data_IF_912127326021
#
_entry.id   IF_912127326021
#
_cell.length_a   1.000
_cell.length_b   1.000
_cell.length_c   1.000
_cell.angle_alpha   90.00
_cell.angle_beta   90.00
_cell.angle_gamma   90.00
#
_symmetry.space_group_name_H-M   'P 1'
#
loop_
_entity.id
_entity.type
_entity.pdbx_description
1 polymer ?
#
# COMPACT_ATOMS: atom_id res chain seq x y z
N UNK A 1 -10.37 -11.57 -0.77
CA UNK A 1 -11.09 -11.00 -0.17
C UNK A 1 -12.44 -12.00 0.36
N UNK A 2 -13.53 -12.07 -0.27
CA UNK A 2 -14.08 -13.31 -0.47
C UNK A 2 -14.11 -14.76 -0.87
N UNK A 3 -12.89 -15.05 -1.81
CA UNK A 3 -12.87 -16.33 -1.77
C UNK A 3 -13.57 -16.68 -3.10
N UNK A 4 -13.21 -17.85 -3.46
CA UNK A 4 -13.28 -18.06 -4.75
C UNK A 4 -15.27 -18.94 -4.81
N UNK A 5 -15.79 -19.26 -4.05
CA UNK A 5 -17.19 -19.92 -4.07
C UNK A 5 -18.42 -18.75 -4.02
N UNK A 6 -18.29 -17.67 -3.00
CA UNK A 6 -18.70 -16.83 -2.74
C UNK A 6 -18.73 -15.39 -4.41
N UNK A 7 -17.75 -15.41 -4.21
CA UNK A 7 -16.70 -14.60 -5.71
C UNK A 7 -17.95 -15.35 -6.92
N UNK A 8 -18.11 -16.32 -7.63
CA UNK A 8 -18.96 -17.07 -8.53
C UNK A 8 -20.30 -16.82 -8.02
N UNK A 9 -20.96 -17.29 -6.92
CA UNK A 9 -22.21 -17.36 -6.23
C UNK A 9 -23.03 -15.49 -6.60
N UNK A 10 -22.31 -14.78 -6.25
CA UNK A 10 -22.59 -13.08 -6.70
C UNK A 10 -22.37 -13.13 -8.22
N UNK A 11 -21.60 -13.86 -9.23
CA UNK A 11 -21.71 -13.13 -10.81
C UNK A 11 -22.63 -13.95 -11.34
N UNK A 12 -22.50 -15.17 -10.86
CA UNK A 12 -23.53 -16.37 -11.58
C UNK A 12 -24.93 -16.32 -11.52
N UNK A 13 -25.26 -15.60 -10.00
CA UNK A 13 -26.74 -15.81 -9.67
C UNK A 13 -26.70 -14.51 -10.21
N UNK A 14 -26.30 -13.16 -9.50
CA UNK A 14 -26.75 -11.89 -9.65
C UNK A 14 -27.96 -11.71 -8.09
N UNK A 15 -28.02 -12.24 -7.32
CA UNK A 15 -28.38 -12.00 -5.92
C UNK A 15 -27.97 -11.00 -5.39
N UNK A 16 -28.92 -9.66 -4.95
CA UNK A 16 -28.73 -8.96 -3.96
C UNK A 16 -28.43 -9.08 -2.45
N UNK A 17 -27.90 -8.57 -2.26
CA UNK A 17 -26.96 -8.92 -0.68
C UNK A 17 -27.05 -7.50 0.18
N UNK A 18 -27.39 -7.40 1.95
CA UNK A 18 -27.49 -6.47 2.37
C UNK A 18 -25.93 -6.45 2.87
N UNK A 19 -25.90 -5.05 3.41
CA UNK A 19 -24.63 -4.88 4.26
C UNK A 19 -23.85 -5.37 5.20
N UNK A 20 -24.68 -6.05 5.97
CA UNK A 20 -24.29 -7.70 6.90
C UNK A 20 -24.13 -8.65 6.15
N UNK A 21 -24.56 -8.91 5.36
CA UNK A 21 -24.76 -10.17 4.57
C UNK A 21 -23.18 -9.72 3.78
N UNK A 22 -22.62 -8.50 3.00
CA UNK A 22 -21.47 -8.10 2.29
C UNK A 22 -20.42 -8.15 3.37
N UNK A 23 -20.84 -7.90 4.81
CA UNK A 23 -19.53 -8.00 5.57
C UNK A 23 -19.26 -9.12 6.52
N UNK A 24 -20.16 -9.80 6.60
CA UNK A 24 -19.86 -11.61 6.93
C UNK A 24 -19.18 -12.44 5.68
N UNK A 25 -19.77 -12.31 4.71
CA UNK A 25 -18.74 -12.61 3.25
C UNK A 25 -17.57 -11.93 3.36
N UNK A 26 -16.80 -10.80 3.89
CA UNK A 26 -15.71 -10.28 4.19
C UNK A 26 -15.55 -9.10 3.16
N UNK A 27 -16.03 -8.64 2.29
CA UNK A 27 -15.92 -7.00 1.50
C UNK A 27 -16.43 -6.23 1.89
N UNK A 28 -17.04 -5.52 3.42
CA UNK A 28 -17.66 -4.53 3.68
C UNK A 28 -16.68 -5.43 5.12
N UNK A 29 -15.73 -3.68 5.54
CA UNK A 29 -15.26 -3.86 6.52
C UNK A 29 -16.05 -3.33 8.01
N UNK A 30 -17.21 -2.74 8.05
CA UNK A 30 -18.18 -2.57 9.20
C UNK A 30 -19.71 -1.79 8.29
N UNK A 31 -19.91 -2.39 9.12
CA UNK A 31 -21.85 -2.19 9.19
C UNK A 31 -22.23 -1.18 10.19
N UNK A 32 -22.37 -0.18 9.77
CA UNK A 32 -23.11 0.78 10.81
C UNK A 32 -24.34 1.67 10.30
N UNK A 33 -25.20 2.21 11.08
CA UNK A 33 -26.53 2.94 10.61
C UNK A 33 -26.49 4.11 9.35
N UNK A 34 -27.54 3.58 8.54
CA UNK A 34 -27.43 4.85 7.47
C UNK A 34 -26.98 6.49 7.77
N UNK A 35 -27.23 6.90 8.89
CA UNK A 35 -27.59 7.99 9.51
C UNK A 35 -25.93 8.31 9.67
N UNK A 36 -25.37 7.32 10.30
CA UNK A 36 -24.08 7.64 10.84
C UNK A 36 -22.69 7.44 9.64
N UNK A 37 -23.05 6.76 8.03
CA UNK A 37 -22.16 6.38 7.60
C UNK A 37 -21.33 7.10 7.29
N UNK A 38 -21.33 8.74 6.99
CA UNK A 38 -19.86 10.01 6.69
C UNK A 38 -19.18 10.01 8.12
N UNK A 39 -20.01 10.08 9.14
CA UNK A 39 -18.99 10.61 10.38
C UNK A 39 -18.38 9.24 10.93
N UNK A 40 -18.68 7.90 10.42
CA UNK A 40 -18.10 6.64 10.89
C UNK A 40 -16.70 6.95 9.70
N UNK A 41 -17.33 7.17 8.08
CA UNK A 41 -16.04 6.99 7.69
C UNK A 41 -14.82 8.21 7.85
N UNK A 42 -15.59 8.95 8.31
CA UNK A 42 -14.41 10.64 8.45
C UNK A 42 -13.42 10.28 9.58
N UNK A 43 -14.19 9.40 10.51
CA UNK A 43 -13.29 9.10 12.31
C UNK A 43 -12.22 7.71 11.55
N UNK A 44 -12.18 7.14 10.48
CA UNK A 44 -11.54 6.11 9.84
C UNK A 44 -10.60 7.38 9.34
N UNK A 45 -11.26 8.04 8.35
CA UNK A 45 -10.00 8.91 7.44
C UNK A 45 -9.18 9.28 8.84
N UNK A 46 -9.84 10.17 9.61
CA UNK A 46 -8.92 10.65 10.53
C UNK A 46 -7.74 10.30 11.21
N UNK A 47 -8.04 8.71 11.53
CA UNK A 47 -7.37 7.67 11.84
C UNK A 47 -6.51 7.02 11.12
N UNK A 48 -6.60 6.91 9.96
CA UNK A 48 -5.60 6.11 8.54
C UNK A 48 -4.67 7.65 8.58
N UNK A 49 -5.18 8.89 8.46
CA UNK A 49 -4.10 10.24 8.77
C UNK A 49 -3.40 10.45 9.70
N UNK A 50 -3.69 9.92 10.91
CA UNK A 50 -2.73 10.25 12.25
C UNK A 50 -1.28 8.93 12.07
N UNK A 51 -1.26 8.95 11.00
CA UNK A 51 -0.45 7.40 10.81
C UNK A 51 1.13 8.18 9.84
N UNK A 52 2.30 7.24 10.01
CA UNK A 52 3.23 7.66 9.26
C UNK A 52 2.74 8.03 7.62
N UNK A 53 2.64 9.04 6.54
CA UNK A 53 2.34 8.73 5.79
C UNK A 53 3.48 7.93 4.64
N UNK A 54 5.02 7.69 5.04
CA UNK A 54 5.37 6.57 3.87
C UNK A 54 5.10 4.94 4.67
N UNK A 55 5.11 4.74 5.39
CA UNK A 55 4.41 3.45 6.00
C UNK A 55 3.01 3.30 5.41
N UNK A 56 1.71 4.19 5.54
CA UNK A 56 0.86 4.07 4.93
C UNK A 56 1.05 3.61 3.49
N UNK A 57 1.97 4.55 2.49
CA UNK A 57 2.11 4.34 0.86
C UNK A 57 2.61 2.80 0.88
N UNK A 58 3.54 2.86 1.77
CA UNK A 58 4.75 1.61 1.40
C UNK A 58 4.18 0.45 1.98
N UNK A 59 2.95 0.23 2.70
CA UNK A 59 1.90 -0.89 3.26
C UNK A 59 0.46 -1.10 1.87
N UNK A 60 0.50 -0.02 1.43
CA UNK A 60 -0.53 -0.17 0.10
C UNK A 60 -0.02 -0.68 -0.74
N UNK A 61 1.32 -0.38 -1.24
CA UNK A 61 2.01 -1.38 -2.31
C UNK A 61 2.19 -2.47 -2.08
N UNK A 62 2.70 -2.58 -0.71
CA UNK A 62 2.82 -4.12 -0.23
C UNK A 62 1.68 -4.65 -0.53
N UNK A 63 0.98 -4.58 0.16
CA UNK A 63 -0.56 -5.85 0.07
C UNK A 63 -0.83 -5.30 -1.42
N UNK A 64 -0.77 -4.86 -2.05
CA UNK A 64 -0.80 -4.95 -3.76
C UNK A 64 -0.02 -5.86 -4.53
N UNK A 65 1.12 -5.73 -3.78
CA UNK A 65 2.59 -6.83 -4.59
C UNK A 65 1.85 -7.85 -5.62
N UNK A 66 1.70 -8.82 -4.18
CA UNK A 66 1.43 -10.30 -4.74
C UNK A 66 0.57 -10.53 -5.48
N UNK A 67 -0.40 -9.44 -6.28
CA UNK A 67 -1.80 -10.13 -6.60
C UNK A 67 -1.75 -8.84 -7.95
N UNK A 68 -0.67 -8.10 -7.92
CA UNK A 68 -0.50 -6.84 -9.04
C UNK A 68 0.59 -7.54 -10.30
N UNK A 69 1.14 -8.77 -10.07
CA UNK A 69 2.41 -8.94 -10.42
C UNK A 69 3.61 -7.96 -11.20
N UNK A 70 3.80 -7.47 -12.00
CA UNK A 70 5.11 -6.41 -12.45
C UNK A 70 4.79 -5.23 -12.50
N UNK A 71 3.34 -4.85 -12.29
CA UNK A 71 2.51 -3.20 -12.03
C UNK A 71 2.86 -2.83 -10.52
N UNK A 72 2.21 -4.12 -10.00
CA UNK A 72 2.83 -4.22 -8.09
C UNK A 72 4.09 -4.36 -8.02
N UNK A 73 5.35 -4.90 -8.81
CA UNK A 73 6.63 -4.54 -8.42
C UNK A 73 6.85 -3.44 -8.69
N UNK A 74 6.65 -2.80 -9.80
CA UNK A 74 7.12 -1.16 -10.51
C UNK A 74 6.39 -0.21 -8.91
N UNK A 75 5.62 -0.26 -8.99
CA UNK A 75 4.96 0.77 -7.92
C UNK A 75 5.66 0.80 -6.75
N UNK A 76 6.40 -0.76 -5.82
CA UNK A 76 6.73 -0.98 -4.74
C UNK A 76 7.85 -0.40 -4.97
N UNK A 77 8.68 -1.05 -5.98
CA UNK A 77 10.25 -1.10 -6.25
C UNK A 77 10.51 0.86 -6.52
N UNK A 78 9.33 1.60 -6.92
CA UNK A 78 9.39 2.83 -7.34
C UNK A 78 9.75 3.77 -6.17
N UNK A 79 9.07 3.47 -4.82
CA UNK A 79 9.03 3.47 -3.77
C UNK A 79 10.17 3.25 -2.84
N UNK A 80 10.62 2.49 -3.22
CA UNK A 80 12.02 1.78 -1.93
C UNK A 80 13.07 2.71 -3.01
N UNK A 81 12.58 2.41 -4.40
CA UNK A 81 14.60 3.76 -4.51
C UNK A 81 13.66 5.11 -4.62
N UNK A 82 12.74 5.64 -3.86
CA UNK A 82 12.83 7.24 -3.57
C UNK A 82 12.93 7.12 -2.25
N UNK A 83 13.09 5.73 -1.09
CA UNK A 83 13.34 6.19 0.14
C UNK A 83 15.59 5.84 -0.12
N UNK A 84 15.29 5.32 -0.81
CA UNK A 84 17.22 5.48 -1.06
C UNK A 84 17.66 6.37 -1.84
N UNK A 85 16.99 7.28 -2.67
CA UNK A 85 17.69 8.52 -3.05
C UNK A 85 17.37 9.68 -1.72
N UNK A 86 16.85 9.24 -0.63
CA UNK A 86 16.96 9.95 0.55
C UNK A 86 18.37 9.76 1.66
N UNK A 87 19.19 8.93 1.23
CA UNK A 87 19.98 8.84 2.02
C UNK A 87 21.65 9.57 1.39
N UNK A 88 22.42 9.26 2.63
CA UNK A 88 23.56 9.78 2.24
C UNK A 88 24.27 8.97 0.90
N UNK A 89 24.43 7.78 1.25
CA UNK A 89 24.73 7.04 0.20
C UNK A 89 24.16 7.31 -1.36
N UNK A 90 23.12 8.10 -1.58
CA UNK A 90 22.62 7.85 -2.94
C UNK A 90 22.71 9.61 -2.93
N UNK A 91 23.60 10.36 -2.12
CA UNK A 91 24.20 11.88 -2.01
C UNK A 91 25.33 11.65 -2.87
N UNK A 92 26.26 10.58 -1.91
CA UNK A 92 27.68 10.43 -2.23
C UNK A 92 27.82 10.28 -4.26
N UNK A 93 26.86 9.21 -4.40
CA UNK A 93 26.56 8.55 -5.86
C UNK A 93 26.10 9.48 -6.82
N UNK A 94 25.69 10.32 -6.56
CA UNK A 94 25.10 11.92 -7.46
C UNK A 94 26.11 12.88 -7.46
N UNK A 95 27.04 13.23 -6.41
CA UNK A 95 27.57 14.03 -5.83
C UNK A 95 29.17 14.00 -6.74
N UNK A 96 29.83 12.66 -6.84
CA UNK A 96 30.91 12.35 -7.50
C UNK A 96 30.77 11.97 -8.85
N UNK A 97 29.26 11.73 -9.52
CA UNK A 97 29.21 11.85 -10.83
C UNK A 97 29.08 13.44 -11.23
N UNK A 98 28.53 14.37 -10.75
CA UNK A 98 28.85 15.78 -10.70
C UNK A 98 29.88 15.96 -10.97
N UNK A 99 30.76 16.21 -9.80
CA UNK A 99 31.80 16.00 -9.80
C UNK A 99 33.34 15.51 -10.40
N UNK A 100 32.93 14.44 -11.05
CA UNK A 100 33.69 13.35 -12.21
C UNK A 100 34.54 13.08 -10.74
N UNK A 101 34.45 12.51 -10.18
CA UNK A 101 35.50 11.37 -9.37
C UNK A 101 34.63 10.34 -8.65
N UNK A 102 35.98 9.17 -8.50
CA UNK A 102 35.61 8.16 -7.83
C UNK A 102 34.79 8.04 -6.85
N UNK A 103 33.66 7.06 -6.45
CA UNK A 103 32.35 6.96 -5.34
C UNK A 103 33.46 6.50 -4.43
N UNK A 104 32.96 6.86 -3.00
CA UNK A 104 33.44 6.46 -2.05
C UNK A 104 32.37 5.46 -1.35
N UNK A 105 32.13 4.34 -1.79
CA UNK A 105 30.50 3.59 -1.16
C UNK A 105 31.37 2.82 -0.08
N UNK A 106 33.01 2.78 0.38
CA UNK A 106 33.39 1.88 1.59
C UNK A 106 32.84 2.47 2.43
N UNK A 107 32.45 3.72 3.26
CA UNK A 107 32.05 4.46 3.91
C UNK A 107 30.57 3.48 4.71
N UNK A 108 29.95 3.12 4.26
CA UNK A 108 28.58 2.62 3.97
C UNK A 108 28.61 1.44 4.44
N UNK A 109 28.10 0.99 5.63
CA UNK A 109 27.69 -0.44 6.24
C UNK A 109 27.16 -1.67 5.32
N UNK A 110 28.00 -2.68 4.82
CA UNK A 110 26.49 -4.04 4.32
C UNK A 110 26.06 -4.33 5.57
N UNK A 111 24.41 -4.15 5.10
CA UNK A 111 23.27 -4.57 5.60
C UNK A 111 23.15 -5.95 5.40
N UNK A 112 22.87 -7.06 5.92
CA UNK A 112 22.32 -8.31 5.34
C UNK A 112 21.71 -9.09 6.56
#
# INVERSE_FOLDING_TARGET
>A
MIGQKRAREIFFCGFDYSAQEAYEMGMVNKVVDHFELENEALRWGKEINSKSPTAMRMLKYGFNLPDDGLVGQQLFAGEATRLAYGTDEAQEGRDAFLEKRPKEFGKFPWHY
#
